data_IF_985604339087
#
_entry.id   IF_985604339087
#
_cell.length_a   1.000
_cell.length_b   1.000
_cell.length_c   1.000
_cell.angle_alpha   90.00
_cell.angle_beta   90.00
_cell.angle_gamma   90.00
#
_symmetry.space_group_name_H-M   'P 1'
#
loop_
_entity.id
_entity.type
_entity.pdbx_description
1 polymer ?
#
# COMPACT_ATOMS: atom_id res chain seq x y z
N UNK A 1 -5.36 -13.83 20.58
CA UNK A 1 -5.84 -13.12 19.76
C UNK A 1 -4.79 -13.05 18.68
N UNK A 2 -5.26 -13.19 16.95
CA UNK A 2 -4.10 -12.46 16.37
C UNK A 2 -4.50 -11.32 15.83
N UNK A 3 -3.12 -10.86 14.78
CA UNK A 3 -2.88 -9.74 14.53
C UNK A 3 -3.19 -9.81 12.95
N UNK A 4 -4.23 -9.52 12.69
CA UNK A 4 -4.49 -9.60 10.61
C UNK A 4 -4.42 -8.76 9.80
N UNK A 5 -4.09 -8.71 8.63
CA UNK A 5 -4.31 -7.37 7.72
C UNK A 5 -5.24 -7.82 6.71
N UNK A 6 -6.18 -7.06 6.32
CA UNK A 6 -7.43 -6.81 5.95
C UNK A 6 -7.25 -6.79 4.32
N UNK A 7 -7.11 -7.90 3.54
CA UNK A 7 -7.06 -7.48 2.06
C UNK A 7 -8.42 -7.01 1.27
N UNK A 8 -9.46 -7.07 1.85
CA UNK A 8 -10.31 -6.60 0.98
C UNK A 8 -11.22 -5.84 2.20
N UNK A 9 -12.18 -5.03 2.05
CA UNK A 9 -13.36 -4.55 2.97
C UNK A 9 -14.39 -5.78 3.77
N UNK A 10 -14.39 -5.36 5.07
CA UNK A 10 -14.88 -6.33 6.19
C UNK A 10 -15.75 -5.54 6.38
N UNK A 11 -17.03 -5.88 6.89
CA UNK A 11 -18.45 -5.48 8.13
C UNK A 11 -18.44 -6.52 8.61
N UNK A 12 -18.65 -6.21 10.01
CA UNK A 12 -19.50 -7.96 10.78
C UNK A 12 -19.97 -7.06 11.94
N UNK A 13 -21.69 -7.68 12.09
CA UNK A 13 -22.91 -7.15 13.12
C UNK A 13 -22.22 -8.34 14.15
N UNK A 14 -22.14 -7.66 15.30
CA UNK A 14 -21.18 -8.09 16.63
C UNK A 14 -23.22 -8.77 17.17
N UNK A 15 -22.87 -10.39 16.82
CA UNK A 15 -24.18 -10.92 17.30
C UNK A 15 -24.83 -10.58 19.05
N UNK A 16 -26.42 -9.91 18.91
CA UNK A 16 -26.88 -9.38 19.86
C UNK A 16 -26.77 -7.79 20.46
N UNK A 17 -26.55 -7.44 19.68
CA UNK A 17 -25.99 -5.90 19.62
C UNK A 17 -26.71 -5.34 17.88
N UNK A 18 -26.37 -3.78 18.37
CA UNK A 18 -26.80 -2.97 16.97
C UNK A 18 -25.44 -2.60 16.81
N UNK A 19 -24.17 -2.82 16.83
CA UNK A 19 -22.65 -2.83 16.56
C UNK A 19 -22.55 -3.26 15.02
N UNK A 20 -22.07 -2.29 14.19
CA UNK A 20 -21.81 -2.70 12.92
C UNK A 20 -19.77 -2.46 13.06
N UNK A 21 -19.09 -3.26 13.18
CA UNK A 21 -17.68 -3.69 13.09
C UNK A 21 -17.60 -2.90 11.58
N UNK A 22 -16.26 -2.29 11.21
CA UNK A 22 -15.84 -1.53 9.88
C UNK A 22 -14.56 -1.99 9.76
N UNK A 23 -14.17 -2.94 8.71
CA UNK A 23 -13.23 -2.44 8.75
C UNK A 23 -12.86 -2.20 7.13
N UNK A 24 -11.75 -1.37 6.87
CA UNK A 24 -11.31 -1.20 5.53
C UNK A 24 -9.83 -1.91 5.00
N UNK A 25 -9.85 -2.36 3.42
CA UNK A 25 -8.78 -3.01 2.86
C UNK A 25 -7.83 -1.94 3.66
N UNK A 26 -6.60 -2.85 3.84
CA UNK A 26 -5.57 -2.20 4.51
C UNK A 26 -5.47 -1.99 5.39
N UNK A 27 -6.89 -2.05 6.57
CA UNK A 27 -6.62 -1.92 8.36
C UNK A 27 -5.71 -3.21 8.63
N UNK A 28 -5.26 -3.30 10.05
CA UNK A 28 -4.92 -4.24 10.65
C UNK A 28 -5.99 -4.37 12.09
N UNK A 29 -5.95 -5.67 12.55
CA UNK A 29 -7.03 -5.30 13.80
C UNK A 29 -6.12 -6.54 14.47
N UNK A 30 -6.69 -7.03 16.01
CA UNK A 30 -6.27 -8.04 16.46
C UNK A 30 -7.90 -9.16 16.86
N UNK A 31 -7.78 -9.98 16.20
CA UNK A 31 -8.92 -10.98 16.03
C UNK A 31 -8.93 -11.95 16.90
N UNK A 32 -10.01 -13.19 17.97
CA UNK A 32 -9.40 -13.85 18.13
C UNK A 32 -9.44 -15.07 17.22
N UNK A 33 -8.85 -16.08 17.27
CA UNK A 33 -8.03 -17.19 16.16
C UNK A 33 -8.91 -17.74 15.78
N UNK A 34 -10.36 -18.45 16.16
CA UNK A 34 -11.50 -19.17 15.22
C UNK A 34 -11.71 -18.38 13.97
N UNK A 35 -11.77 -16.90 14.38
CA UNK A 35 -12.67 -15.98 13.13
C UNK A 35 -11.79 -15.65 12.49
N UNK A 36 -10.10 -15.36 13.20
CA UNK A 36 -9.25 -15.54 12.31
C UNK A 36 -8.72 -15.80 11.13
N UNK A 37 -9.51 -17.62 11.31
CA UNK A 37 -9.05 -18.96 10.28
C UNK A 37 -9.97 -18.18 9.53
N UNK A 38 -11.25 -18.50 9.80
CA UNK A 38 -12.07 -18.16 8.86
C UNK A 38 -11.90 -17.29 7.88
N UNK A 39 -11.31 -15.51 8.03
CA UNK A 39 -11.06 -14.56 7.44
C UNK A 39 -10.24 -15.08 6.33
N UNK A 40 -8.79 -15.71 6.96
CA UNK A 40 -8.09 -16.42 6.36
C UNK A 40 -8.35 -17.17 5.01
N UNK A 41 -8.95 -18.00 5.59
CA UNK A 41 -9.33 -19.15 4.84
C UNK A 41 -10.42 -18.47 3.57
N UNK A 42 -11.43 -17.33 3.85
CA UNK A 42 -12.15 -16.59 2.87
C UNK A 42 -11.35 -15.59 1.92
N UNK A 43 -10.09 -15.61 2.59
CA UNK A 43 -9.30 -14.94 1.42
C UNK A 43 -9.23 -13.40 2.04
N UNK A 44 -10.02 -13.00 2.63
CA UNK A 44 -11.07 -11.90 3.07
C UNK A 44 -9.37 -11.00 3.87
N UNK A 45 -8.67 -11.65 4.94
CA UNK A 45 -7.64 -10.98 5.46
C UNK A 45 -6.63 -12.10 5.57
N UNK A 46 -5.22 -11.71 5.94
CA UNK A 46 -4.19 -12.91 6.46
C UNK A 46 -3.14 -12.27 7.70
N UNK A 47 -2.31 -13.41 7.89
CA UNK A 47 -1.54 -12.81 9.15
C UNK A 47 -1.16 -12.05 8.99
N UNK A 48 -0.70 -10.68 10.03
CA UNK A 48 -0.22 -9.71 9.72
C UNK A 48 1.37 -9.44 9.61
N UNK A 49 1.92 -11.17 10.09
CA UNK A 49 3.51 -11.18 9.83
C UNK A 49 3.53 -11.55 8.04
N UNK A 50 2.88 -12.36 7.58
CA UNK A 50 2.63 -13.02 5.90
C UNK A 50 2.63 -12.10 5.30
N UNK A 51 1.70 -11.01 6.08
CA UNK A 51 1.90 -9.98 4.36
C UNK A 51 2.93 -8.73 4.87
N UNK A 52 3.42 -8.68 5.36
CA UNK A 52 4.61 -8.19 5.56
C UNK A 52 5.86 -8.49 5.16
N UNK A 53 6.72 -9.91 5.46
CA UNK A 53 7.16 -10.81 4.83
C UNK A 53 6.86 -10.74 2.78
N UNK A 54 5.61 -10.57 2.68
CA UNK A 54 5.59 -10.59 1.22
C UNK A 54 5.63 -8.75 0.75
N UNK A 55 5.72 -7.76 1.09
CA UNK A 55 5.95 -6.29 0.89
C UNK A 55 7.42 -6.38 1.13
N UNK A 56 8.28 -6.59 2.48
CA UNK A 56 9.71 -6.88 2.28
C UNK A 56 10.60 -7.42 1.11
N UNK A 57 9.88 -8.62 0.54
CA UNK A 57 9.96 -9.04 -0.31
C UNK A 57 9.81 -8.56 -2.05
N UNK A 58 9.13 -7.20 -1.81
CA UNK A 58 8.86 -6.33 -3.16
C UNK A 58 9.21 -4.92 -2.02
N UNK A 59 11.16 -5.39 -2.26
CA UNK A 59 11.78 -4.28 -2.17
C UNK A 59 11.18 -3.52 -3.26
N UNK A 60 11.01 -2.25 -3.22
CA UNK A 60 10.96 -1.17 -4.69
C UNK A 60 11.98 -1.16 -5.20
N UNK A 61 12.26 -1.40 -6.42
CA UNK A 61 13.49 -0.93 -7.34
C UNK A 61 13.07 0.14 -7.06
N UNK A 62 15.09 0.63 -6.21
CA UNK A 62 15.20 1.86 -5.79
C UNK A 62 15.14 2.65 -7.03
N UNK A 63 14.20 3.67 -7.15
CA UNK A 63 14.12 4.73 -8.38
C UNK A 63 15.05 4.83 -8.56
N UNK A 64 16.56 4.69 -9.89
CA UNK A 64 17.82 5.32 -9.76
C UNK A 64 16.91 6.85 -10.39
N UNK A 65 17.76 8.08 -9.18
CA UNK A 65 17.21 9.45 -9.79
C UNK A 65 18.11 9.42 -10.91
N UNK A 66 17.60 9.16 -12.08
CA UNK A 66 17.50 9.61 -13.39
C UNK A 66 17.29 11.12 -13.32
N UNK A 67 18.44 11.67 -13.03
CA UNK A 67 18.40 13.43 -13.37
C UNK A 67 17.73 12.91 -14.73
N UNK A 68 16.39 13.79 -15.09
CA UNK A 68 15.77 14.20 -16.39
C UNK A 68 16.51 15.33 -16.82
N UNK A 69 18.11 15.36 -17.53
CA UNK A 69 18.50 15.96 -18.16
C UNK A 69 17.27 16.53 -19.42
N UNK A 70 16.15 17.06 -18.80
CA UNK A 70 15.83 18.18 -19.78
C UNK A 70 16.24 18.51 -20.93
N UNK A 71 15.88 17.95 -22.04
CA UNK A 71 16.58 18.54 -23.39
C UNK A 71 16.10 19.62 -23.94
N UNK A 72 15.47 20.81 -22.76
CA UNK A 72 14.82 21.70 -23.03
C UNK A 72 16.13 23.51 -22.91
N UNK A 73 17.60 22.73 -22.17
CA UNK A 73 18.41 23.55 -21.67
C UNK A 73 19.32 23.52 -23.04
N UNK A 74 19.33 22.42 -23.99
CA UNK A 74 20.32 23.27 -25.05
C UNK A 74 19.80 24.51 -26.05
N UNK A 75 18.41 24.51 -26.18
CA UNK A 75 18.14 25.29 -26.50
C UNK A 75 18.08 27.10 -26.52
N UNK A 76 17.98 27.24 -24.88
CA UNK A 76 18.25 28.71 -24.65
C UNK A 76 19.56 28.81 -24.86
N UNK A 77 20.86 28.23 -24.94
CA UNK A 77 22.09 28.86 -24.73
C UNK A 77 22.39 29.86 -26.40
N UNK A 78 21.46 28.58 -27.40
CA UNK A 78 22.02 29.37 -28.96
C UNK A 78 20.98 30.83 -29.03
N UNK A 79 20.48 31.10 -28.09
CA UNK A 79 19.38 32.78 -28.37
C UNK A 79 20.31 33.30 -27.91
N UNK A 80 20.81 33.69 -26.66
CA UNK A 80 21.62 34.35 -25.92
C UNK A 80 22.80 35.06 -27.29
N UNK A 81 23.34 34.15 -27.63
CA UNK A 81 24.97 34.52 -28.71
C UNK A 81 24.14 34.97 -29.83
N UNK A 82 23.00 35.31 -29.84
CA UNK A 82 22.32 36.08 -31.72
C UNK A 82 22.06 37.39 -31.00
N UNK A 83 22.18 38.06 -29.79
CA UNK A 83 21.74 38.99 -29.40
C UNK A 83 22.85 39.85 -29.26
N UNK A 84 24.33 39.75 -29.11
CA UNK A 84 25.21 40.31 -28.76
C UNK A 84 26.47 40.13 -30.07
N UNK A 85 25.81 40.40 -31.42
CA UNK A 85 26.75 40.78 -32.68
C UNK A 85 25.98 42.22 -32.69
#
# INVERSE_FOLDING_TARGET
MINIFFLKDYEERKKGTTEILKYKKGDQAFIERQKAGELIIDGIAEPFTAHMERIDKFEKPERKKTKKETAVSKRFQKREKAVNE
#
